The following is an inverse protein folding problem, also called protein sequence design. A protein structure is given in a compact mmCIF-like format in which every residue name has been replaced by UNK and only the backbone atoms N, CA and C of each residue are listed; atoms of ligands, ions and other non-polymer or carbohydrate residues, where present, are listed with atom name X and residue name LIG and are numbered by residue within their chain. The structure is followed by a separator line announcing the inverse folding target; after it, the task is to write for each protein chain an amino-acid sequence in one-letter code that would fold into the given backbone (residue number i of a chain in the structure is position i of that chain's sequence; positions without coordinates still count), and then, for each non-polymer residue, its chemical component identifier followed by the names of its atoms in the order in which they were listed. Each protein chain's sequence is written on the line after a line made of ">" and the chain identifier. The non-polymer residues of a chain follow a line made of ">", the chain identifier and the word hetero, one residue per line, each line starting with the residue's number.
data_IF_525613616089
#
_entry.id   IF_525613616089
#
_cell.length_a   1.000
_cell.length_b   1.000
_cell.length_c   1.000
_cell.angle_alpha   90.00
_cell.angle_beta   90.00
_cell.angle_gamma   90.00
#
_symmetry.space_group_name_H-M   'P 1'
#
loop_
_entity.id
_entity.type
_entity.pdbx_description
1 polymer ?
#
# COMPACT_ATOMS: atom_id res chain seq x y z
N UNK A 1 16.07 8.12 0.56
CA UNK A 1 14.74 7.84 0.96
C UNK A 1 15.41 6.42 1.89
N UNK A 2 15.42 5.96 2.70
CA UNK A 2 15.05 4.66 3.77
C UNK A 2 13.98 4.22 3.54
N UNK A 3 13.58 2.92 4.09
CA UNK A 3 12.04 2.20 3.67
C UNK A 3 11.25 2.92 5.00
N UNK A 4 10.04 2.85 4.61
CA UNK A 4 9.28 4.13 5.35
C UNK A 4 9.04 5.54 4.99
N UNK A 5 9.95 5.49 4.73
CA UNK A 5 10.00 7.19 4.32
C UNK A 5 8.75 7.84 3.28
N UNK A 6 7.99 8.82 3.60
CA UNK A 6 7.09 9.17 3.08
C UNK A 6 6.93 10.64 2.71
N UNK A 7 6.81 11.18 1.37
CA UNK A 7 6.56 12.66 1.12
C UNK A 7 5.40 12.38 0.75
N UNK A 8 4.43 14.09 0.66
CA UNK A 8 3.19 14.05 -0.11
C UNK A 8 3.03 15.20 -0.30
N UNK A 9 2.46 15.73 -1.44
CA UNK A 9 1.77 16.53 -1.64
C UNK A 9 0.21 16.90 -1.84
N UNK A 10 -0.26 17.99 -1.31
CA UNK A 10 -1.63 18.49 -1.70
C UNK A 10 -2.38 18.91 -2.86
N UNK A 11 -2.93 18.83 -4.01
CA UNK A 11 -3.12 19.70 -5.09
C UNK A 11 -4.56 20.97 -4.63
N UNK A 12 -4.55 22.02 -5.32
CA UNK A 12 -5.38 22.95 -4.81
C UNK A 12 -6.61 21.91 -4.92
N UNK A 13 -7.13 21.31 -5.67
CA UNK A 13 -8.75 20.47 -5.70
C UNK A 13 -8.74 19.44 -4.39
N UNK A 14 -7.58 19.34 -3.51
CA UNK A 14 -7.96 18.66 -1.80
C UNK A 14 -7.22 16.60 -2.36
N UNK A 15 -7.04 16.34 -3.61
CA UNK A 15 -6.01 15.45 -4.14
C UNK A 15 -4.65 15.68 -3.47
N UNK A 16 -4.38 14.43 -2.83
CA UNK A 16 -3.30 14.34 -2.34
C UNK A 16 -2.18 13.16 -3.09
N UNK A 17 -1.09 13.83 -3.28
CA UNK A 17 -0.36 12.04 -4.02
C UNK A 17 0.90 12.09 -2.67
N UNK A 18 1.07 10.85 -3.09
CA UNK A 18 1.92 10.48 -1.95
C UNK A 18 3.19 9.75 -2.97
N UNK A 19 4.56 10.01 -2.33
CA UNK A 19 5.46 8.33 -2.50
C UNK A 19 6.20 8.08 -1.25
N UNK A 20 5.81 6.94 -1.15
CA UNK A 20 6.23 5.91 0.15
C UNK A 20 7.36 4.96 -0.25
N UNK A 21 8.46 5.30 0.19
CA UNK A 21 9.32 4.25 0.22
C UNK A 21 9.66 2.42 0.54
N UNK A 22 9.41 1.29 -0.49
CA UNK A 22 9.33 0.03 0.42
C UNK A 22 10.73 -0.61 0.05
N UNK A 23 11.07 -1.40 -0.61
CA UNK A 23 12.08 -1.65 -1.44
C UNK A 23 12.49 -0.90 -2.73
N UNK A 24 11.06 -0.09 -3.21
CA UNK A 24 11.31 1.04 -4.38
C UNK A 24 10.11 1.70 -3.65
N UNK A 25 10.67 2.86 -4.77
CA UNK A 25 9.72 4.07 -4.35
C UNK A 25 7.44 3.59 -5.32
N UNK A 26 7.10 3.70 -3.79
CA UNK A 26 5.66 3.17 -4.47
C UNK A 26 4.96 4.98 -4.53
N UNK A 27 4.06 5.20 -5.84
CA UNK A 27 3.70 6.28 -5.96
C UNK A 27 1.48 6.62 -5.78
N UNK A 28 1.27 6.81 -5.03
CA UNK A 28 -0.57 6.96 -4.80
C UNK A 28 -0.58 8.09 -5.01
N UNK A 29 -2.13 8.05 -5.64
CA UNK A 29 -3.25 9.24 -5.12
C UNK A 29 -4.15 8.98 -4.24
N UNK A 30 -4.75 9.73 -3.83
CA UNK A 30 -6.21 9.37 -2.94
C UNK A 30 -6.89 11.25 -2.59
N UNK A 31 -7.68 10.96 -2.22
CA UNK A 31 -9.19 11.91 -1.98
C UNK A 31 -9.31 12.59 -0.37
N UNK A 32 -9.50 10.88 -0.01
CA UNK A 32 -9.40 10.09 1.28
C UNK A 32 -8.66 10.23 2.29
N UNK A 33 -7.36 9.52 1.88
CA UNK A 33 -6.39 9.19 3.31
C UNK A 33 -5.85 10.70 3.35
N UNK A 34 -5.24 10.58 4.51
CA UNK A 34 -4.32 11.78 5.24
C UNK A 34 -3.35 11.43 5.56
N UNK A 35 -1.66 12.24 5.14
CA UNK A 35 -0.29 11.93 5.42
C UNK A 35 -0.25 11.54 6.63
N UNK A 36 -1.21 12.16 7.44
CA UNK A 36 -0.79 11.93 9.11
C UNK A 36 -1.24 10.26 9.52
N UNK A 37 -1.67 9.63 8.46
CA UNK A 37 -2.03 8.15 9.23
C UNK A 37 -1.45 7.22 8.72
N UNK A 38 -0.31 7.22 10.04
CA UNK A 38 1.06 6.37 9.18
C UNK A 38 0.83 5.09 10.79
N UNK A 39 1.24 4.00 10.21
CA UNK A 39 0.96 2.77 10.90
C UNK A 39 2.13 2.27 11.43
N UNK A 40 2.95 1.49 11.72
CA UNK A 40 3.68 0.81 12.40
C UNK A 40 3.99 -0.13 12.00
N UNK A 41 4.28 -0.82 11.30
CA UNK A 41 4.88 -2.22 10.68
C UNK A 41 5.84 -3.42 10.83
N UNK A 42 5.38 -4.38 11.80
CA UNK A 42 6.60 -5.35 12.17
C UNK A 42 6.25 -6.32 10.69
N UNK A 43 7.71 -5.89 9.75
CA UNK A 43 7.50 -7.39 9.07
C UNK A 43 9.04 -8.44 9.17
N UNK A 44 8.13 -9.57 9.04
CA UNK A 44 9.23 -10.88 9.57
C UNK A 44 10.04 -11.09 8.06
N UNK A 45 11.30 -11.04 8.25
CA UNK A 45 12.14 -11.34 7.08
C UNK A 45 12.13 -12.71 7.43
N UNK A 46 12.64 -13.30 6.15
CA UNK A 46 13.02 -15.19 6.19
C UNK A 46 14.64 -15.47 6.62
N UNK A 47 14.52 -15.23 7.83
CA UNK A 47 15.73 -15.71 8.30
C UNK A 47 15.91 -15.72 9.79
N UNK A 48 16.30 -14.01 10.75
CA UNK A 48 16.13 -14.07 12.16
C UNK A 48 16.10 -12.56 12.38
N UNK A 49 15.51 -11.73 11.98
CA UNK A 49 14.76 -10.06 12.34
C UNK A 49 13.72 -9.84 11.85
N UNK A 50 13.22 -9.02 12.53
CA UNK A 50 11.89 -8.11 12.52
C UNK A 50 12.55 -7.18 12.50
N UNK A 51 12.60 -6.12 11.13
CA UNK A 51 12.53 -4.76 10.90
C UNK A 51 10.91 -4.28 11.24
N UNK A 52 11.02 -3.41 12.04
CA UNK A 52 9.94 -2.35 12.08
C UNK A 52 10.42 -1.27 10.87
N UNK A 53 8.89 -1.01 10.24
CA UNK A 53 9.04 0.62 9.48
C UNK A 53 7.81 1.16 9.71
N UNK A 54 7.91 2.52 9.22
CA UNK A 54 6.65 3.18 9.18
C UNK A 54 5.80 2.80 7.74
N UNK A 55 4.57 2.39 8.06
CA UNK A 55 3.60 2.57 6.61
C UNK A 55 2.61 3.77 6.60
N UNK A 56 1.89 4.14 5.57
CA UNK A 56 0.91 4.62 5.83
C UNK A 56 -0.18 3.91 5.38
N UNK A 57 -1.73 4.15 6.26
CA UNK A 57 -2.70 3.89 6.00
C UNK A 57 -3.72 3.18 4.45
N UNK A 58 -3.24 4.43 3.97
CA UNK A 58 -3.44 4.06 2.32
C UNK A 58 -2.51 2.92 1.66
N UNK A 59 -1.63 2.71 1.77
CA UNK A 59 -0.90 1.48 1.59
C UNK A 59 -1.04 0.06 1.60
N UNK A 60 -1.81 0.46 3.49
CA UNK A 60 -2.45 -1.16 3.64
C UNK A 60 -3.83 -1.30 3.33
N UNK A 61 -4.49 -0.34 3.41
CA UNK A 61 -6.22 0.07 2.71
C UNK A 61 -6.03 -0.80 0.87
N UNK A 62 -5.35 -0.07 0.27
CA UNK A 62 -4.76 -0.76 -1.44
C UNK A 62 -4.53 -2.16 -0.96
N UNK A 63 -3.15 -2.50 -0.30
CA UNK A 63 -3.05 -3.97 -0.77
C UNK A 63 -4.23 -4.85 0.06
N UNK A 64 -5.39 -4.50 1.03
CA UNK A 64 -6.14 -4.94 1.74
C UNK A 64 -7.77 -5.35 0.52
N UNK A 65 -7.27 -4.37 -0.67
CA UNK A 65 -8.55 -4.13 -1.11
C UNK A 65 -8.18 -4.02 -2.93
N UNK A 66 -6.68 -4.22 -3.27
CA UNK A 66 -5.93 -4.44 -4.82
C UNK A 66 -6.91 -5.43 -5.50
N UNK A 67 -6.62 -6.87 -4.95
CA UNK A 67 -6.37 -7.91 -5.30
C UNK A 67 -8.47 -8.87 -5.55
N UNK A 68 -9.31 -8.08 -5.18
CA UNK A 68 -10.61 -8.60 -5.52
C UNK A 68 -11.07 -8.69 -6.98
N UNK A 69 -10.49 -8.25 -7.87
CA UNK A 69 -11.07 -8.09 -9.27
C UNK A 69 -9.79 -9.72 -9.82
N UNK A 70 -8.49 -9.68 -9.90
CA UNK A 70 -7.48 -10.71 -9.70
C UNK A 70 -8.52 -11.84 -9.26
N UNK A 71 -8.70 -11.98 -7.99
CA UNK A 71 -9.45 -13.19 -6.93
C UNK A 71 -10.61 -13.72 -7.81
N UNK A 72 -11.61 -12.87 -8.38
CA UNK A 72 -12.71 -13.07 -9.14
C UNK A 72 -12.25 -13.91 -10.68
N UNK A 73 -11.09 -13.60 -11.34
CA UNK A 73 -11.05 -13.64 -12.70
C UNK A 73 -10.48 -14.89 -12.11
N UNK A 74 -9.37 -15.06 -11.04
CA UNK A 74 -9.21 -16.58 -10.65
C UNK A 74 -10.06 -17.48 -9.99
N UNK A 75 -10.88 -17.31 -9.43
CA UNK A 75 -12.36 -18.54 -9.25
C UNK A 75 -13.12 -18.73 -10.54
N UNK A 76 -13.28 -17.53 -11.48
CA UNK A 76 -14.05 -17.59 -13.10
C UNK A 76 -13.24 -19.08 -13.25
N UNK A 77 -11.84 -18.65 -13.90
CA UNK A 77 -10.65 -19.67 -14.58
C UNK A 77 -10.85 -20.75 -13.81
N UNK A 78 -10.91 -21.55 -12.04
CA UNK A 78 -10.22 -22.49 -11.81
C UNK A 78 -12.06 -23.22 -11.84
N UNK A 79 -13.14 -22.58 -11.84
CA UNK A 79 -14.28 -22.70 -11.65
C UNK A 79 -15.66 -22.85 -12.16
N UNK A 80 -15.09 -22.51 -13.70
CA UNK A 80 -16.21 -22.30 -15.04
C UNK A 80 -16.13 -23.60 -15.71
N UNK A 81 -17.60 -24.05 -15.14
CA UNK A 81 -18.13 -24.58 -15.98
C UNK A 81 -18.48 -24.87 -17.57
N UNK A 82 -18.51 -25.47 -18.45
CA UNK A 82 -18.11 -25.81 -20.15
C UNK A 82 -19.60 -25.84 -20.31
#
# INVERSE_FOLDING_TARGET
>A
MKRGDLHWRVSDTGIIAFKWMDNKPVHFLSNFHSPQDVELVSEKQKGRSREQFNTIKLVRDYNANMGFVDKSDMYKACYEID
#
